data_IF_611755822192
#
_entry.id   IF_611755822192
#
_cell.length_a   1.000
_cell.length_b   1.000
_cell.length_c   1.000
_cell.angle_alpha   90.00
_cell.angle_beta   90.00
_cell.angle_gamma   90.00
#
_symmetry.space_group_name_H-M   'P 1'
#
loop_
_entity.id
_entity.type
_entity.pdbx_description
1 polymer ?
#
# COMPACT_ATOMS: atom_id res chain seq x y z
N UNK A 1 -5.43 -19.96 -35.62
CA UNK A 1 -4.83 -19.59 -34.80
C UNK A 1 -5.77 -18.87 -33.67
N UNK A 2 -5.16 -19.50 -32.50
CA UNK A 2 -6.21 -18.64 -31.34
C UNK A 2 -5.88 -17.45 -31.16
N UNK A 3 -6.53 -16.18 -31.68
CA UNK A 3 -6.09 -15.17 -30.93
C UNK A 3 -6.32 -14.88 -29.33
N UNK A 4 -5.23 -15.07 -28.47
CA UNK A 4 -5.12 -14.70 -27.44
C UNK A 4 -6.07 -13.16 -26.61
N UNK A 5 -7.01 -13.41 -25.88
CA UNK A 5 -6.99 -12.56 -24.74
C UNK A 5 -7.67 -13.60 -23.21
N UNK A 6 -8.50 -14.43 -24.31
CA UNK A 6 -9.43 -15.47 -23.25
C UNK A 6 -9.10 -16.43 -22.78
N UNK A 7 -7.89 -17.11 -23.09
CA UNK A 7 -7.26 -18.10 -22.62
C UNK A 7 -6.26 -18.11 -21.88
N UNK A 8 -6.31 -16.70 -21.05
CA UNK A 8 -5.25 -16.01 -19.93
C UNK A 8 -6.67 -16.00 -18.79
N UNK A 9 -7.83 -15.83 -18.96
CA UNK A 9 -8.55 -16.00 -17.72
C UNK A 9 -9.34 -17.61 -17.64
N UNK A 10 -9.23 -18.45 -19.15
CA UNK A 10 -9.87 -19.67 -18.57
C UNK A 10 -8.94 -20.86 -18.17
N UNK A 11 -7.83 -20.56 -18.47
CA UNK A 11 -6.66 -21.93 -18.19
C UNK A 11 -5.44 -21.05 -17.20
N UNK A 12 -5.53 -21.39 -16.13
CA UNK A 12 -4.55 -21.44 -14.70
C UNK A 12 -4.89 -20.29 -14.10
N UNK A 13 -4.98 -19.69 -12.99
CA UNK A 13 -5.19 -18.58 -12.31
C UNK A 13 -4.44 -17.25 -12.51
N UNK A 14 -4.30 -16.45 -12.50
CA UNK A 14 -3.87 -15.18 -12.36
C UNK A 14 -2.25 -15.36 -11.97
N UNK A 15 -1.28 -15.55 -12.59
CA UNK A 15 -0.12 -15.52 -11.52
C UNK A 15 0.32 -13.86 -10.69
N UNK A 16 -0.44 -13.92 -10.12
CA UNK A 16 -0.28 -12.60 -9.01
C UNK A 16 1.14 -12.96 -8.12
N UNK A 17 1.76 -14.24 -7.99
CA UNK A 17 2.63 -14.40 -7.02
C UNK A 17 4.01 -13.83 -7.84
N UNK A 18 4.06 -14.05 -9.88
CA UNK A 18 4.90 -14.03 -10.28
C UNK A 18 5.17 -12.42 -10.42
N UNK A 19 3.75 -11.50 -10.54
CA UNK A 19 3.82 -10.12 -10.94
C UNK A 19 3.96 -9.30 -9.87
N UNK A 20 4.01 -9.85 -8.61
CA UNK A 20 3.93 -8.87 -7.53
C UNK A 20 5.26 -8.34 -7.73
N UNK A 21 6.98 -9.34 -7.53
CA UNK A 21 7.94 -8.90 -7.10
C UNK A 21 8.52 -7.73 -8.22
N UNK A 22 8.33 -8.13 -10.01
CA UNK A 22 8.39 -7.19 -10.81
C UNK A 22 7.36 -5.61 -10.72
N UNK A 23 5.77 -5.85 -9.92
CA UNK A 23 5.14 -4.66 -9.96
C UNK A 23 5.68 -3.62 -8.66
N UNK A 24 6.27 -4.23 -8.01
CA UNK A 24 6.68 -3.94 -6.49
C UNK A 24 8.19 -3.06 -6.73
N UNK A 25 9.00 -3.41 -7.89
CA UNK A 25 10.48 -2.86 -8.20
C UNK A 25 9.83 -1.80 -9.62
N UNK A 26 8.60 -1.52 -9.95
CA UNK A 26 8.51 -0.49 -10.89
C UNK A 26 7.75 0.20 -10.27
N UNK A 27 6.87 -0.09 -9.47
CA UNK A 27 5.99 0.88 -8.35
C UNK A 27 7.33 1.84 -7.69
N UNK A 28 8.14 0.72 -7.02
CA UNK A 28 9.06 1.71 -5.96
C UNK A 28 10.11 2.95 -7.36
N UNK A 29 10.17 2.06 -8.42
CA UNK A 29 11.06 2.92 -9.58
C UNK A 29 10.47 3.93 -9.75
N UNK A 30 8.70 3.83 -10.05
CA UNK A 30 8.14 5.09 -10.72
C UNK A 30 8.16 6.05 -8.98
N UNK A 31 7.76 5.50 -7.75
CA UNK A 31 8.06 6.58 -7.12
C UNK A 31 9.10 7.47 -6.81
N UNK A 32 10.33 6.18 -6.80
CA UNK A 32 11.39 7.22 -6.99
C UNK A 32 11.90 7.96 -7.76
N UNK A 33 11.43 7.88 -9.31
CA UNK A 33 11.38 9.05 -10.49
C UNK A 33 10.79 10.23 -10.36
N UNK A 34 9.55 9.85 -9.31
CA UNK A 34 8.78 10.93 -9.62
C UNK A 34 9.50 11.30 -8.22
N UNK A 35 10.04 10.98 -6.71
CA UNK A 35 10.34 12.22 -5.97
C UNK A 35 11.84 12.61 -6.89
N UNK A 36 12.10 12.33 -7.40
CA UNK A 36 13.58 12.50 -8.13
C UNK A 36 13.49 13.81 -9.46
N UNK A 37 11.55 13.38 -10.04
CA UNK A 37 12.02 14.61 -11.01
C UNK A 37 11.26 15.67 -10.38
N UNK A 38 10.73 15.65 -9.06
CA UNK A 38 10.23 16.84 -8.57
C UNK A 38 11.56 17.61 -7.54
N UNK A 39 12.62 16.95 -6.80
CA UNK A 39 13.69 17.62 -6.74
C UNK A 39 14.94 17.94 -7.58
N UNK A 40 14.54 17.37 -8.27
CA UNK A 40 15.25 18.42 -9.86
C UNK A 40 15.01 19.23 -10.48
N UNK A 41 13.63 19.41 -9.78
CA UNK A 41 12.72 20.18 -10.92
C UNK A 41 12.53 20.59 -12.23
N UNK A 42 12.80 19.24 -12.78
CA UNK A 42 12.48 18.90 -14.37
C UNK A 42 11.41 18.39 -14.70
N UNK A 43 10.55 19.09 -15.16
CA UNK A 43 8.95 19.23 -15.58
C UNK A 43 8.32 18.16 -14.13
N UNK A 44 8.19 19.03 -13.09
CA UNK A 44 7.75 18.75 -11.97
C UNK A 44 5.83 18.92 -12.10
N UNK A 45 5.39 19.12 -13.26
CA UNK A 45 3.75 18.91 -13.33
C UNK A 45 3.51 17.31 -13.69
N UNK A 46 4.76 16.40 -13.96
CA UNK A 46 4.41 15.35 -13.86
C UNK A 46 4.79 14.24 -12.73
N UNK A 47 5.29 14.74 -12.10
CA UNK A 47 6.28 14.48 -10.51
C UNK A 47 4.74 13.90 -9.82
N UNK A 48 3.13 14.73 -9.86
CA UNK A 48 2.22 14.06 -9.15
C UNK A 48 1.73 12.91 -9.71
N UNK A 49 1.81 12.74 -11.32
CA UNK A 49 0.90 11.40 -11.58
C UNK A 49 2.49 10.44 -11.70
N UNK A 50 3.61 10.16 -11.32
CA UNK A 50 4.42 9.46 -11.30
C UNK A 50 4.10 8.97 -9.99
N UNK A 51 4.01 9.89 -9.19
CA UNK A 51 4.00 9.80 -7.47
C UNK A 51 2.73 8.70 -7.51
N UNK A 52 1.63 9.18 -7.75
CA UNK A 52 0.29 8.63 -7.55
C UNK A 52 0.27 7.07 -8.01
N UNK A 53 0.78 7.03 -9.34
CA UNK A 53 1.01 5.69 -10.28
C UNK A 53 1.65 4.97 -9.22
N UNK A 54 2.84 5.25 -9.26
CA UNK A 54 4.12 4.56 -8.59
C UNK A 54 3.88 4.18 -7.15
N UNK A 55 3.81 4.83 -6.01
CA UNK A 55 2.64 4.34 -4.98
C UNK A 55 1.95 3.37 -4.74
N UNK A 56 0.41 3.34 -5.73
CA UNK A 56 -0.41 2.84 -5.59
C UNK A 56 0.13 1.48 -6.02
N UNK A 57 0.89 1.23 -7.44
CA UNK A 57 1.93 0.11 -7.81
C UNK A 57 2.26 -0.86 -7.00
N UNK A 58 2.41 0.08 -6.23
CA UNK A 58 3.98 -0.88 -5.38
C UNK A 58 3.26 -0.75 -3.78
N UNK A 59 2.12 0.05 -3.31
CA UNK A 59 1.81 -0.60 -2.00
C UNK A 59 0.28 -1.87 -2.38
N UNK A 60 0.18 -1.57 -3.90
CA UNK A 60 -0.99 -2.68 -4.46
C UNK A 60 0.21 -4.14 -4.28
N UNK A 61 1.29 -4.38 -5.15
CA UNK A 61 2.48 -5.33 -4.93
C UNK A 61 2.85 -5.68 -3.72
N UNK A 62 3.34 -4.91 -2.66
CA UNK A 62 3.48 -5.42 -1.63
C UNK A 62 2.36 -5.97 -0.70
N UNK A 63 0.63 -5.44 -0.80
CA UNK A 63 -0.55 -5.94 -0.35
C UNK A 63 -0.57 -7.67 -1.13
N UNK A 64 -0.47 -7.73 -2.12
CA UNK A 64 -0.28 -9.01 -3.00
C UNK A 64 0.79 -10.04 -1.96
N UNK A 65 1.72 -9.49 -1.81
CA UNK A 65 2.77 -10.26 -1.11
C UNK A 65 2.33 -10.30 0.04
N UNK A 66 1.74 -9.66 0.81
CA UNK A 66 1.41 -9.85 2.48
C UNK A 66 0.21 -10.75 2.46
N UNK A 67 -0.76 -10.66 0.96
CA UNK A 67 -1.80 -12.10 1.85
C UNK A 67 -1.64 -13.47 0.95
N UNK A 68 -0.26 -13.27 0.44
CA UNK A 68 0.36 -14.57 0.01
C UNK A 68 0.79 -15.30 1.00
N UNK A 69 -0.07 -16.24 1.37
CA UNK A 69 -0.25 -17.28 2.19
C UNK A 69 0.47 -18.65 1.70
N UNK A 70 1.72 -18.56 1.71
CA UNK A 70 2.71 -19.83 1.57
C UNK A 70 1.95 -21.02 1.71
N UNK A 71 1.06 -21.72 0.66
CA UNK A 71 0.61 -22.93 0.75
C UNK A 71 1.63 -24.31 1.10
N UNK A 72 2.44 -24.95 1.38
CA UNK A 72 3.10 -25.34 1.63
C UNK A 72 4.71 -25.38 2.33
N UNK A 73 4.34 -26.02 3.39
CA UNK A 73 6.14 -25.97 3.82
C UNK A 73 7.66 -25.39 4.05
N UNK A 74 7.50 -24.07 5.25
CA UNK A 74 8.16 -24.38 6.02
C UNK A 74 8.38 -22.86 6.88
N UNK A 75 7.94 -22.78 7.47
CA UNK A 75 7.67 -21.56 8.89
C UNK A 75 7.04 -20.49 8.46
N UNK A 76 6.23 -20.17 9.46
CA UNK A 76 5.68 -19.35 9.10
C UNK A 76 6.23 -17.71 9.64
N UNK A 77 7.07 -16.96 8.76
CA UNK A 77 7.83 -16.21 8.91
C UNK A 77 7.00 -15.03 8.95
N UNK A 78 6.19 -14.83 10.58
CA UNK A 78 5.81 -13.34 11.01
C UNK A 78 7.40 -12.69 10.67
N UNK A 79 8.56 -12.61 10.24
CA UNK A 79 9.31 -11.86 10.29
C UNK A 79 9.39 -11.20 8.74
N UNK A 80 9.21 -12.29 7.43
CA UNK A 80 8.76 -11.97 6.48
C UNK A 80 7.73 -11.16 6.15
N UNK A 81 6.51 -11.26 6.96
CA UNK A 81 4.91 -10.43 6.97
C UNK A 81 5.25 -9.11 7.21
N UNK A 82 5.99 -9.06 8.36
CA UNK A 82 6.15 -7.76 9.17
C UNK A 82 7.71 -6.98 8.11
N UNK A 83 8.59 -7.50 7.78
CA UNK A 83 9.40 -6.50 6.50
C UNK A 83 8.53 -6.27 5.49
N UNK A 84 7.81 -6.81 5.31
CA UNK A 84 6.45 -6.23 4.21
C UNK A 84 5.47 -5.38 4.70
N UNK A 85 5.08 -5.47 5.87
CA UNK A 85 4.36 -4.29 6.84
C UNK A 85 5.30 -3.30 6.48
N UNK A 86 6.48 -3.64 7.01
CA UNK A 86 7.37 -2.03 7.19
C UNK A 86 7.83 -1.41 5.74
N UNK A 87 7.97 -2.27 5.04
CA UNK A 87 7.97 -1.43 3.91
C UNK A 87 6.73 -0.67 3.54
N UNK A 88 5.90 -1.36 3.40
CA UNK A 88 4.49 -0.47 3.21
C UNK A 88 4.48 0.59 4.18
N UNK A 89 4.49 0.79 5.55
CA UNK A 89 4.58 1.94 6.33
C UNK A 89 5.46 2.65 6.25
N UNK A 90 7.07 2.36 5.66
CA UNK A 90 8.17 3.20 5.27
C UNK A 90 7.17 3.62 3.86
N UNK A 91 6.57 3.64 2.88
CA UNK A 91 5.88 4.25 1.61
C UNK A 91 4.86 5.08 2.33
N UNK A 92 3.96 4.60 2.86
CA UNK A 92 2.92 5.76 3.75
C UNK A 92 3.50 6.69 4.41
N UNK A 93 4.04 6.36 5.24
CA UNK A 93 5.17 7.44 5.96
C UNK A 93 6.00 8.44 5.32
N UNK A 94 6.10 8.28 4.06
CA UNK A 94 6.73 9.34 2.72
C UNK A 94 5.50 9.63 2.32
N UNK A 95 4.79 9.21 1.74
CA UNK A 95 3.66 9.58 1.36
C UNK A 95 2.81 10.84 2.08
N UNK A 96 2.53 10.69 3.64
CA UNK A 96 1.91 11.70 4.70
C UNK A 96 2.94 12.74 4.68
N UNK A 97 4.30 12.71 4.58
CA UNK A 97 5.20 13.70 4.74
C UNK A 97 4.92 14.22 3.45
N UNK A 98 5.16 13.84 2.50
CA UNK A 98 4.50 14.42 1.12
C UNK A 98 3.01 15.03 0.88
N UNK A 99 1.96 14.47 1.49
CA UNK A 99 0.51 15.12 1.50
C UNK A 99 1.03 16.48 2.40
N UNK A 100 1.44 16.37 3.33
CA UNK A 100 1.46 17.88 4.29
C UNK A 100 2.34 18.84 3.63
N UNK A 101 3.18 18.17 2.61
CA UNK A 101 3.84 19.21 2.04
C UNK A 101 2.82 19.99 0.63
N UNK A 102 2.26 18.89 -0.38
CA UNK A 102 1.68 19.24 -1.24
C UNK A 102 0.72 19.40 -0.95
N UNK A 103 -0.20 19.07 0.39
CA UNK A 103 -1.63 19.97 0.53
C UNK A 103 -2.87 19.04 -0.07
N UNK A 104 -2.50 17.60 -0.67
CA UNK A 104 -3.33 16.93 -1.16
C UNK A 104 -3.64 15.42 -0.50
N UNK A 105 -5.41 15.71 -0.13
CA UNK A 105 -5.91 14.52 0.35
C UNK A 105 -5.75 13.31 -0.09
N UNK A 106 -5.37 12.98 -1.08
CA UNK A 106 -5.05 11.70 -2.08
C UNK A 106 -3.98 11.04 -1.44
N UNK A 107 -3.07 11.47 -0.90
CA UNK A 107 -2.07 10.51 -0.84
C UNK A 107 -2.19 10.01 0.99
N UNK A 108 -2.95 11.31 1.75
CA UNK A 108 -3.27 10.88 2.84
C UNK A 108 -4.06 10.01 2.83
N UNK A 109 -4.71 9.54 1.96
CA UNK A 109 -5.95 8.43 1.87
C UNK A 109 -5.21 6.89 1.64
N UNK A 110 -4.13 7.14 0.63
CA UNK A 110 -3.24 6.33 0.25
C UNK A 110 -2.73 6.00 1.47
N UNK A 111 -1.62 7.01 2.44
CA UNK A 111 -1.14 6.50 3.37
C UNK A 111 -2.17 5.78 4.06
N UNK A 112 -2.81 6.56 4.62
CA UNK A 112 -3.50 5.38 6.07
C UNK A 112 -4.93 4.02 5.49
N UNK A 113 -5.10 4.00 4.45
CA UNK A 113 -5.85 2.83 4.09
C UNK A 113 -5.03 1.82 3.55
N UNK A 114 -3.71 1.50 3.10
CA UNK A 114 -2.86 0.69 2.84
C UNK A 114 -2.32 0.72 4.06
N UNK A 115 -1.99 1.56 4.95
CA UNK A 115 -1.37 1.01 5.95
C UNK A 115 -2.30 0.34 7.21
N UNK A 116 -3.60 0.72 6.98
CA UNK A 116 -4.49 0.58 8.14
C UNK A 116 -4.26 -1.40 7.75
N UNK A 117 -4.38 -1.48 6.14
CA UNK A 117 -4.76 -3.00 5.72
C UNK A 117 -3.62 -3.79 6.24
N UNK A 118 -2.36 -3.19 6.20
CA UNK A 118 -1.25 -3.81 6.22
C UNK A 118 -1.11 -4.22 7.46
N UNK A 119 -1.43 -2.87 8.86
CA UNK A 119 -1.22 -3.23 10.45
C UNK A 119 -2.27 -4.39 10.78
N UNK A 120 -3.83 -4.34 9.61
CA UNK A 120 -4.77 -5.54 10.66
C UNK A 120 -4.73 -6.23 10.14
N UNK A 121 -3.46 -6.64 8.76
CA UNK A 121 -3.16 -7.87 8.78
C UNK A 121 -2.02 -8.83 9.19
N UNK A 122 -1.03 -7.73 9.69
CA UNK A 122 0.05 -8.23 10.72
C UNK A 122 -1.08 -8.68 12.05
N UNK A 123 -1.72 -7.97 12.69
CA UNK A 123 -1.96 -8.16 13.97
C UNK A 123 -3.35 -9.59 13.49
N UNK A 124 -3.81 -9.65 12.71
CA UNK A 124 -4.63 -10.77 12.29
C UNK A 124 -3.70 -12.18 12.68
N UNK A 125 -2.62 -11.95 11.95
CA UNK A 125 -1.82 -13.64 11.46
C UNK A 125 -1.31 -13.29 13.48
N UNK A 126 -1.32 -12.46 14.19
CA UNK A 126 -0.96 -12.70 15.65
C UNK A 126 -2.25 -13.69 16.75
N UNK A 127 -3.11 -13.88 16.07
CA UNK A 127 -4.27 -14.33 16.93
C UNK A 127 -4.24 -13.37 18.32
N UNK A 128 -4.20 -12.69 18.13
CA UNK A 128 -4.38 -11.58 19.26
C UNK A 128 -6.00 -11.56 19.52
N UNK A 129 -6.53 -12.24 20.66
CA UNK A 129 -7.64 -12.79 20.87
C UNK A 129 -9.22 -12.03 20.12
N UNK A 130 -9.69 -13.49 19.45
CA UNK A 130 -10.90 -13.01 18.88
C UNK A 130 -11.51 -12.25 19.26
N UNK A 131 -12.71 -12.32 20.34
CA UNK A 131 -13.16 -10.94 20.87
C UNK A 131 -13.07 -9.52 20.89
N UNK A 132 -11.68 -9.68 21.21
CA UNK A 132 -10.75 -8.37 21.40
C UNK A 132 -10.78 -7.76 19.41
N UNK A 133 -10.58 -8.55 18.13
CA UNK A 133 -10.63 -8.24 17.05
C UNK A 133 -11.85 -7.60 16.64
N UNK A 134 -12.73 -8.40 16.92
CA UNK A 134 -14.39 -8.29 16.62
C UNK A 134 -14.33 -6.63 17.65
N UNK A 135 -13.86 -6.04 18.53
CA UNK A 135 -13.97 -5.03 18.93
C UNK A 135 -12.89 -4.23 18.56
N UNK A 136 -12.02 -4.26 18.29
CA UNK A 136 -10.70 -3.59 17.24
C UNK A 136 -11.23 -3.02 15.99
N UNK A 137 -11.94 -3.82 15.10
CA UNK A 137 -12.02 -3.44 13.98
C UNK A 137 -13.23 -2.18 13.24
N UNK A 138 -13.72 -2.25 14.51
CA UNK A 138 -14.62 -0.91 14.14
C UNK A 138 -14.48 0.22 14.92
N UNK A 139 -13.99 0.04 16.06
CA UNK A 139 -13.21 1.08 17.15
C UNK A 139 -12.06 1.42 15.92
N UNK A 140 -11.02 0.85 15.15
CA UNK A 140 -9.78 1.56 14.39
C UNK A 140 -10.69 2.09 13.10
N UNK A 141 -11.45 1.60 12.88
CA UNK A 141 -12.39 2.39 11.28
C UNK A 141 -12.42 4.08 11.61
N UNK A 142 -13.80 3.72 13.20
CA UNK A 142 -13.82 4.73 13.88
C UNK A 142 -13.12 5.94 13.98
N UNK A 143 -12.01 5.29 14.80
CA UNK A 143 -10.83 6.23 14.52
C UNK A 143 -10.04 6.93 12.97
N UNK A 144 -10.13 6.28 11.82
CA UNK A 144 -9.64 6.59 10.74
C UNK A 144 -11.16 7.75 10.11
N UNK A 145 -11.71 7.41 10.41
CA UNK A 145 -13.08 8.42 10.35
C UNK A 145 -12.48 9.85 11.16
N UNK A 146 -12.66 9.59 11.92
CA UNK A 146 -12.44 10.52 13.09
C UNK A 146 -11.08 11.54 12.52
N UNK A 147 -10.21 10.70 12.12
CA UNK A 147 -8.90 11.30 12.07
C UNK A 147 -8.85 12.14 10.42
N UNK A 148 -10.08 10.91 9.41
CA UNK A 148 -10.22 11.84 7.98
C UNK A 148 -10.98 13.03 8.34
N UNK A 149 -11.82 13.44 9.27
CA UNK A 149 -12.98 14.69 9.83
C UNK A 149 -11.95 15.45 10.29
N UNK A 150 -11.10 15.30 11.06
CA UNK A 150 -9.39 16.08 11.58
C UNK A 150 -9.02 16.64 10.48
N UNK A 151 -8.55 15.73 9.59
CA UNK A 151 -7.05 16.17 8.71
C UNK A 151 -7.10 17.68 7.98
N UNK A 152 -8.19 18.54 7.71
CA UNK A 152 -8.15 19.82 7.84
C UNK A 152 -6.93 20.46 8.85
N UNK A 153 -7.76 20.05 10.19
CA UNK A 153 -6.88 20.53 11.22
C UNK A 153 -5.21 20.45 10.92
N UNK A 154 -4.76 18.75 10.67
CA UNK A 154 -3.59 18.47 10.46
C UNK A 154 -3.12 18.96 9.68
N UNK A 155 -3.65 19.40 8.23
CA UNK A 155 -3.15 19.57 6.88
C UNK A 155 -2.89 21.58 7.54
N UNK A 156 -3.12 22.05 8.25
CA UNK A 156 -2.37 23.29 8.62
C UNK A 156 -3.26 24.58 7.71
N UNK A 157 -4.55 24.05 6.60
CA UNK A 157 -5.29 24.86 6.25
C UNK A 157 -6.11 26.01 7.28
N UNK A 158 -5.62 26.71 7.42
CA UNK A 158 -6.30 28.19 8.51
C UNK A 158 -6.93 29.22 7.13
#
# INVERSE_FOLDING_TARGET
MKVAPLALFTGQGFPAHELSGPGLLLGLGLLAAGLASERLGRKAHFAYTYLLLGSNAALLAALVRLFESDGGTATPTLLRALAVTLLILGICTGLGWYARRTQSYVFILLAVGYGYVAVTNLLGIADILWPLALLYFPLTLLGIILFFINIKQILRIA
#
